data_IF_191813634031
#
_entry.id   IF_191813634031
#
_cell.length_a   1.000
_cell.length_b   1.000
_cell.length_c   1.000
_cell.angle_alpha   90.00
_cell.angle_beta   90.00
_cell.angle_gamma   90.00
#
_symmetry.space_group_name_H-M   'P 1'
#
loop_
_entity.id
_entity.type
_entity.pdbx_description
1 polymer ?
#
# COMPACT_ATOMS: atom_id res chain seq x y z
N UNK A 1 12.73 11.67 -21.55
CA UNK A 1 11.72 12.21 -20.35
C UNK A 1 10.92 11.19 -19.55
N UNK A 2 11.23 11.16 -18.52
CA UNK A 2 10.49 9.27 -18.03
C UNK A 2 9.16 9.77 -17.65
N UNK A 3 8.17 9.80 -18.53
CA UNK A 3 6.76 10.07 -18.16
C UNK A 3 6.15 8.97 -17.30
N UNK A 4 6.80 8.80 -15.86
CA UNK A 4 5.55 8.32 -15.20
C UNK A 4 4.00 8.52 -15.36
N UNK A 5 3.54 8.07 -15.92
CA UNK A 5 2.15 8.38 -15.71
C UNK A 5 1.50 8.96 -14.31
N UNK A 6 0.64 9.51 -14.26
CA UNK A 6 -0.11 10.08 -13.23
C UNK A 6 -0.75 8.99 -12.42
N UNK A 7 -1.18 8.24 -13.15
CA UNK A 7 -1.62 6.96 -12.03
C UNK A 7 -0.50 6.49 -11.42
N UNK A 8 1.05 6.28 -11.90
CA UNK A 8 1.75 5.47 -11.09
C UNK A 8 2.10 6.10 -9.78
N UNK A 9 2.17 7.68 -10.04
CA UNK A 9 2.85 8.34 -8.96
C UNK A 9 1.22 8.48 -7.96
N UNK A 10 0.14 8.51 -8.44
CA UNK A 10 -1.37 8.08 -7.20
C UNK A 10 -0.73 6.62 -6.77
N UNK A 11 -0.67 5.95 -7.00
CA UNK A 11 -0.39 4.45 -6.68
C UNK A 11 0.40 4.46 -5.73
N UNK A 12 2.21 4.97 -6.10
CA UNK A 12 2.95 5.31 -5.15
C UNK A 12 2.48 5.99 -3.76
N UNK A 13 2.30 7.26 -4.10
CA UNK A 13 1.59 7.63 -2.72
C UNK A 13 0.27 7.16 -2.30
N UNK A 14 -0.18 6.32 -2.58
CA UNK A 14 -1.12 5.69 -2.19
C UNK A 14 -0.36 4.45 -0.96
N UNK A 15 0.58 3.70 -1.99
CA UNK A 15 1.21 2.35 -1.07
C UNK A 15 2.03 3.48 0.20
N UNK A 16 3.10 4.41 0.05
CA UNK A 16 3.79 5.05 0.84
C UNK A 16 2.46 5.66 2.25
N UNK A 17 1.06 5.85 2.34
CA UNK A 17 0.70 6.01 2.65
C UNK A 17 0.26 5.07 3.87
N UNK A 18 -0.37 3.93 3.03
CA UNK A 18 -0.56 2.68 3.83
C UNK A 18 0.43 1.69 4.30
N UNK A 19 2.41 2.15 3.92
CA UNK A 19 3.37 1.55 4.93
C UNK A 19 3.08 2.47 6.12
N UNK A 20 2.87 3.99 6.00
CA UNK A 20 2.86 4.70 7.59
C UNK A 20 2.03 4.16 8.49
N UNK A 21 0.46 3.38 8.05
CA UNK A 21 -0.29 3.20 8.90
C UNK A 21 -0.18 1.90 9.28
N UNK A 22 0.65 0.94 8.54
CA UNK A 22 1.23 -0.19 8.83
C UNK A 22 2.11 -0.38 9.83
N UNK A 23 2.96 0.57 9.59
CA UNK A 23 4.17 0.68 10.50
C UNK A 23 3.90 1.38 11.95
N UNK A 24 3.10 2.30 11.71
CA UNK A 24 2.35 3.03 13.10
C UNK A 24 1.41 1.78 14.00
N UNK A 25 1.22 0.77 13.51
CA UNK A 25 0.60 -0.37 13.90
C UNK A 25 -0.86 0.27 14.78
N UNK A 26 -1.32 1.24 13.69
CA UNK A 26 -2.77 1.88 14.41
C UNK A 26 -3.76 1.10 13.74
N UNK A 27 -4.03 0.31 12.58
CA UNK A 27 -4.98 -0.20 12.10
C UNK A 27 -4.14 -1.67 11.08
N UNK A 28 -5.62 -2.21 11.43
CA UNK A 28 -5.29 -3.81 10.50
C UNK A 28 -5.14 -3.59 9.31
N UNK A 29 -4.35 -4.54 8.29
CA UNK A 29 -4.37 -4.65 6.58
C UNK A 29 -5.25 -4.06 6.25
N UNK A 30 -6.24 -5.18 6.61
CA UNK A 30 -7.73 -4.60 5.76
C UNK A 30 -8.26 -3.15 5.68
N UNK A 31 -8.86 -2.47 6.73
CA UNK A 31 -8.79 -1.35 7.38
C UNK A 31 -7.81 -0.38 6.29
N UNK A 32 -6.35 -0.72 6.49
CA UNK A 32 -5.16 0.56 5.91
C UNK A 32 -5.80 0.47 4.49
N UNK A 33 -6.19 -0.95 3.60
CA UNK A 33 -6.38 -1.10 2.29
C UNK A 33 -7.68 -0.26 1.96
N UNK A 34 -9.07 -0.33 2.80
CA UNK A 34 -10.26 0.15 2.40
C UNK A 34 -9.81 1.86 2.66
N UNK A 35 -8.80 2.72 3.55
CA UNK A 35 -8.68 3.82 4.08
C UNK A 35 -7.59 4.42 3.07
N UNK A 36 -6.44 3.72 1.55
CA UNK A 36 -6.14 3.94 0.91
C UNK A 36 -6.76 3.76 -0.39
N UNK A 37 -7.70 3.51 -0.79
CA UNK A 37 -8.91 3.35 -1.55
C UNK A 37 -8.43 2.22 -2.67
N UNK A 38 -8.10 1.14 -1.85
CA UNK A 38 -8.42 -0.03 -2.39
C UNK A 38 -9.58 -1.06 -1.86
N UNK A 39 -10.19 -1.94 -3.30
CA UNK A 39 -11.51 -2.39 -2.84
C UNK A 39 -11.57 -3.59 -2.43
N UNK A 40 -10.17 -4.24 -2.22
CA UNK A 40 -9.69 -5.42 -2.01
C UNK A 40 -8.43 -5.58 -1.02
N UNK A 41 -8.82 -5.94 0.12
CA UNK A 41 -7.68 -6.14 0.95
C UNK A 41 -6.45 -7.24 0.02
N UNK A 42 -7.25 -8.46 -0.69
CA UNK A 42 -6.26 -9.00 -1.52
C UNK A 42 -5.50 -8.52 -2.48
N UNK A 43 -6.11 -7.47 -3.15
CA UNK A 43 -5.64 -6.85 -4.07
C UNK A 43 -4.60 -5.53 -3.50
N UNK A 44 -4.71 -5.29 -2.44
CA UNK A 44 -3.82 -4.14 -1.86
C UNK A 44 -2.70 -5.14 -1.62
N UNK A 45 -2.71 -5.95 -1.11
CA UNK A 45 -1.45 -7.30 -0.63
C UNK A 45 -0.90 -7.16 -1.55
N UNK A 46 -1.02 -7.98 -3.26
CA UNK A 46 -0.55 -7.97 -3.83
C UNK A 46 0.52 -6.96 -4.50
N UNK A 47 -0.19 -5.98 -4.74
CA UNK A 47 0.37 -4.58 -4.91
C UNK A 47 1.19 -4.00 -3.77
N UNK A 48 1.29 -4.21 -2.68
CA UNK A 48 2.27 -3.55 -1.73
C UNK A 48 3.50 -4.64 -1.92
N UNK A 49 2.89 -5.90 -1.42
CA UNK A 49 3.79 -6.85 -1.87
C UNK A 49 5.20 -6.71 -3.33
N UNK A 50 4.39 -5.64 -4.35
CA UNK A 50 5.29 -5.82 -5.61
C UNK A 50 5.54 -4.65 -5.87
N UNK A 51 5.51 -3.60 -4.85
CA UNK A 51 6.43 -2.24 -4.83
C UNK A 51 7.23 -2.21 -3.88
N UNK A 52 7.20 -2.82 -2.73
CA UNK A 52 8.17 -3.21 -1.75
C UNK A 52 8.74 -4.40 -1.30
N UNK A 53 8.20 -4.82 -1.58
CA UNK A 53 9.12 -6.55 -1.73
C UNK A 53 8.45 -7.57 -0.69
N UNK A 54 7.94 -7.06 0.08
CA UNK A 54 7.65 -7.72 1.56
C UNK A 54 6.08 -7.15 1.50
N UNK A 55 5.31 -8.63 2.11
CA UNK A 55 3.91 -8.33 2.73
C UNK A 55 3.17 -7.45 3.56
N UNK A 56 2.50 -6.35 3.28
CA UNK A 56 2.22 -5.73 4.51
C UNK A 56 2.11 -6.38 5.89
N UNK A 57 1.43 -7.59 6.29
CA UNK A 57 1.64 -8.71 7.13
C UNK A 57 3.28 -9.30 7.59
N UNK A 58 3.88 -8.15 6.79
CA UNK A 58 5.41 -8.83 7.10
C UNK A 58 6.12 -7.37 7.97
N UNK A 59 5.89 -6.22 7.04
CA UNK A 59 5.80 -5.15 7.26
C UNK A 59 5.42 -4.31 9.09
N UNK A 60 4.72 -4.76 9.54
CA UNK A 60 4.48 -5.08 10.80
C UNK A 60 5.25 -5.22 12.12
N UNK A 61 6.25 -6.12 11.79
CA UNK A 61 7.25 -6.33 12.85
C UNK A 61 8.14 -5.05 13.22
#
# INVERSE_FOLDING_TARGET
MTNMSPLQYQKSHRLLAAQRLIQAKQSNIASVAFQVGYESPSQFSREYKRYFGVSPKGDTK
#
